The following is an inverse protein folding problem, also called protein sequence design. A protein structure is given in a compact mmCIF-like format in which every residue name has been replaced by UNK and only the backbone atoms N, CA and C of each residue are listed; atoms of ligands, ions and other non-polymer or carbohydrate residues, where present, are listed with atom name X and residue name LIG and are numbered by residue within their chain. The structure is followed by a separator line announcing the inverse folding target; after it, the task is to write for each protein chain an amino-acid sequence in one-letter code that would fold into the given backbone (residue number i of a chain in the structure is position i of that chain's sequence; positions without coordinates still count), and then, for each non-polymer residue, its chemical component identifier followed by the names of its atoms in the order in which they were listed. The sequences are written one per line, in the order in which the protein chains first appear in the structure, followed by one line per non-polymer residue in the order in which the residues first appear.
data_IF_284048567983
#
_entry.id   IF_284048567983
#
_cell.length_a   1.000
_cell.length_b   1.000
_cell.length_c   1.000
_cell.angle_alpha   90.00
_cell.angle_beta   90.00
_cell.angle_gamma   90.00
#
_symmetry.space_group_name_H-M   'P 1'
#
loop_
_entity.id
_entity.type
_entity.pdbx_description
1 polymer ?
#
# COMPACT_ATOMS: atom_id res chain seq x y z
N UNK A 1 15.85 7.10 -80.81
CA UNK A 1 14.94 8.15 -79.42
C UNK A 1 13.33 7.82 -79.77
N UNK A 2 12.74 7.42 -78.57
CA UNK A 2 11.53 7.04 -78.63
C UNK A 2 10.74 6.94 -77.19
N UNK A 3 10.55 8.16 -76.44
CA UNK A 3 10.52 8.43 -75.18
C UNK A 3 9.04 8.15 -74.92
N UNK A 4 8.71 6.80 -74.05
CA UNK A 4 7.22 6.73 -74.10
C UNK A 4 7.02 7.81 -72.44
N UNK A 5 5.90 8.70 -72.97
CA UNK A 5 5.29 9.39 -71.93
C UNK A 5 3.97 8.37 -71.67
N UNK A 6 3.68 7.60 -70.81
CA UNK A 6 2.79 6.97 -70.27
C UNK A 6 2.19 8.19 -69.22
N UNK A 7 1.11 9.02 -69.72
CA UNK A 7 0.17 9.58 -68.88
C UNK A 7 -0.70 9.01 -68.41
N UNK A 8 -0.53 8.83 -66.60
CA UNK A 8 -1.54 8.82 -65.74
C UNK A 8 -2.67 8.61 -66.14
N UNK A 9 -3.69 9.12 -66.95
CA UNK A 9 -5.24 8.57 -67.54
C UNK A 9 -5.27 7.54 -68.17
N UNK A 10 -4.07 6.94 -69.13
CA UNK A 10 -4.36 5.87 -70.07
C UNK A 10 -4.32 4.32 -68.53
N UNK A 11 -3.90 4.41 -67.84
CA UNK A 11 -3.68 3.88 -67.01
C UNK A 11 -4.68 3.67 -66.02
N UNK A 12 -5.18 4.44 -65.71
CA UNK A 12 -6.61 5.16 -65.09
C UNK A 12 -7.69 4.14 -65.75
N UNK A 13 -7.96 4.64 -66.80
CA UNK A 13 -9.20 4.52 -67.83
C UNK A 13 -8.61 2.75 -67.89
N UNK A 14 -7.51 1.99 -68.84
CA UNK A 14 -7.42 0.57 -68.50
C UNK A 14 -7.66 -0.56 -67.38
N UNK A 15 -7.24 0.04 -66.00
CA UNK A 15 -7.63 0.11 -65.05
C UNK A 15 -8.92 -0.59 -64.88
N UNK A 16 -9.47 1.02 -65.00
CA UNK A 16 -10.97 0.55 -64.83
C UNK A 16 -11.78 -0.35 -65.90
N UNK A 17 -11.49 -0.07 -66.90
CA UNK A 17 -11.71 -1.60 -67.81
C UNK A 17 -11.99 -2.56 -67.20
N UNK A 18 -11.02 -3.14 -66.98
CA UNK A 18 -10.16 -4.24 -66.44
C UNK A 18 -10.86 -4.52 -64.92
N UNK A 19 -11.31 -3.52 -64.26
CA UNK A 19 -12.09 -4.09 -62.80
C UNK A 19 -13.73 -3.91 -63.82
N UNK A 20 -14.11 -3.19 -64.17
CA UNK A 20 -15.84 -3.34 -64.56
C UNK A 20 -15.83 -4.90 -65.30
N UNK A 21 -14.59 -5.45 -66.24
CA UNK A 21 -14.49 -7.04 -66.77
C UNK A 21 -14.71 -7.61 -66.08
N UNK A 22 -14.33 -7.75 -64.46
CA UNK A 22 -14.37 -8.88 -63.25
C UNK A 22 -14.58 -8.63 -62.21
N UNK A 23 -16.07 -8.06 -61.93
CA UNK A 23 -16.36 -7.58 -60.70
C UNK A 23 -16.00 -8.57 -59.66
N UNK A 24 -16.23 -9.66 -59.58
CA UNK A 24 -16.57 -11.04 -58.50
C UNK A 24 -15.15 -11.25 -58.14
N UNK A 25 -14.02 -11.24 -59.36
CA UNK A 25 -12.53 -11.35 -59.05
C UNK A 25 -11.59 -9.92 -58.04
N UNK A 26 -12.78 -9.04 -57.88
CA UNK A 26 -11.77 -8.00 -57.81
C UNK A 26 -12.30 -8.13 -55.63
N UNK A 27 -13.68 -8.10 -56.27
CA UNK A 27 -14.16 -8.73 -54.96
C UNK A 27 -13.70 -9.96 -53.60
N UNK A 28 -13.74 -10.96 -54.44
CA UNK A 28 -12.74 -11.95 -54.04
C UNK A 28 -11.31 -11.54 -53.08
N UNK A 29 -10.67 -10.97 -54.53
CA UNK A 29 -8.69 -10.12 -53.96
C UNK A 29 -8.90 -9.26 -52.66
N UNK A 30 -9.85 -8.24 -52.83
CA UNK A 30 -10.31 -7.30 -52.03
C UNK A 30 -10.91 -8.07 -50.78
N UNK A 31 -11.49 -9.05 -50.64
CA UNK A 31 -12.21 -9.56 -49.48
C UNK A 31 -10.56 -10.41 -48.61
N UNK A 32 -9.85 -11.37 -49.48
CA UNK A 32 -9.03 -12.13 -49.54
C UNK A 32 -7.80 -10.89 -48.71
N UNK A 33 -7.42 -9.86 -49.01
CA UNK A 33 -6.51 -8.92 -48.60
C UNK A 33 -7.10 -8.73 -47.35
N UNK A 34 -8.44 -8.36 -46.90
CA UNK A 34 -9.28 -8.10 -45.87
C UNK A 34 -9.02 -9.06 -44.82
N UNK A 35 -9.20 -10.18 -44.94
CA UNK A 35 -8.90 -11.39 -44.24
C UNK A 35 -7.15 -11.57 -43.87
N UNK A 36 -6.85 -11.86 -44.70
CA UNK A 36 -4.96 -11.19 -44.50
C UNK A 36 -4.65 -10.37 -43.71
N UNK A 37 -5.00 -9.41 -43.97
CA UNK A 37 -5.25 -7.80 -42.40
C UNK A 37 -5.98 -8.01 -41.22
N UNK A 38 -6.97 -8.68 -41.55
CA UNK A 38 -7.28 -9.15 -39.96
C UNK A 38 -6.48 -10.07 -39.35
N UNK A 39 -6.54 -11.24 -39.77
CA UNK A 39 -5.59 -12.06 -39.20
C UNK A 39 -4.52 -11.59 -39.10
N UNK A 40 -3.74 -10.68 -39.91
CA UNK A 40 -2.23 -9.86 -39.63
C UNK A 40 -2.57 -9.00 -37.61
N UNK A 41 -3.48 -8.16 -37.94
CA UNK A 41 -3.78 -7.13 -36.98
C UNK A 41 -4.68 -8.51 -35.76
N UNK A 42 -4.91 -9.32 -35.84
CA UNK A 42 -4.81 -10.25 -34.71
C UNK A 42 -3.83 -10.88 -33.85
N UNK A 43 -3.02 -11.21 -35.13
CA UNK A 43 -1.74 -11.53 -34.28
C UNK A 43 -0.99 -10.75 -34.10
N UNK A 44 -0.87 -8.98 -34.51
CA UNK A 44 0.31 -8.31 -34.07
C UNK A 44 -0.25 -7.12 -33.01
N UNK A 45 -1.89 -7.28 -32.66
CA UNK A 45 -1.88 -6.26 -31.23
C UNK A 45 -1.36 -6.39 -30.59
N UNK A 46 -0.63 -5.23 -30.35
CA UNK A 46 0.02 -5.43 -28.84
C UNK A 46 -0.75 -4.29 -28.11
N UNK A 47 -1.17 -4.48 -27.05
CA UNK A 47 -1.42 -2.92 -26.50
C UNK A 47 -0.67 -2.50 -25.44
N UNK A 48 0.17 -1.28 -25.30
CA UNK A 48 1.02 -0.66 -24.36
C UNK A 48 0.73 -0.06 -23.44
N UNK A 49 0.47 -0.08 -22.99
CA UNK A 49 0.06 0.92 -21.24
C UNK A 49 1.22 1.65 -20.56
N UNK A 50 2.40 1.71 -21.17
CA UNK A 50 3.56 2.04 -20.71
C UNK A 50 3.36 3.81 -21.17
N UNK A 51 3.22 4.56 -19.35
CA UNK A 51 3.25 5.74 -19.97
C UNK A 51 4.93 6.47 -20.25
N UNK A 52 5.53 5.52 -19.81
CA UNK A 52 7.15 5.66 -19.92
C UNK A 52 7.63 5.93 -21.95
N UNK A 53 6.79 4.56 -22.73
CA UNK A 53 7.03 4.64 -24.02
C UNK A 53 6.20 5.80 -24.92
N UNK A 54 5.57 6.73 -24.31
CA UNK A 54 4.90 7.67 -25.41
C UNK A 54 5.82 9.44 -24.74
N UNK A 55 6.80 8.99 -23.93
CA UNK A 55 8.11 9.93 -23.64
C UNK A 55 9.36 10.15 -24.94
N UNK A 56 9.27 11.04 -25.19
CA UNK A 56 10.70 11.21 -25.70
C UNK A 56 11.96 10.55 -24.67
N UNK A 57 12.88 9.18 -25.26
CA UNK A 57 14.08 8.97 -24.50
C UNK A 57 14.91 9.91 -24.42
N UNK A 58 15.10 10.80 -25.35
CA UNK A 58 16.03 12.20 -25.50
C UNK A 58 15.83 13.16 -24.60
N UNK A 59 14.91 12.87 -23.75
CA UNK A 59 14.28 14.06 -23.04
C UNK A 59 15.81 13.67 -21.66
N UNK A 60 16.10 15.24 -21.05
CA UNK A 60 17.69 14.75 -19.78
C UNK A 60 17.16 14.01 -18.77
N UNK A 61 15.49 14.28 -18.42
CA UNK A 61 15.02 13.48 -17.00
C UNK A 61 14.87 11.88 -17.60
N UNK A 62 14.40 11.79 -18.91
CA UNK A 62 14.26 10.06 -19.04
C UNK A 62 15.74 9.05 -19.28
N UNK A 63 16.81 10.07 -19.31
CA UNK A 63 18.06 9.56 -19.51
C UNK A 63 18.24 9.22 -17.87
N UNK A 64 18.16 10.02 -17.03
CA UNK A 64 17.86 9.65 -15.37
C UNK A 64 17.07 8.68 -15.00
N UNK A 65 15.79 8.42 -15.58
CA UNK A 65 15.20 7.64 -15.00
C UNK A 65 15.62 5.98 -15.46
N UNK A 66 16.05 6.02 -16.83
CA UNK A 66 16.56 4.99 -17.58
C UNK A 66 18.31 4.39 -16.88
N UNK A 67 19.05 5.38 -16.36
CA UNK A 67 20.02 4.83 -16.10
C UNK A 67 19.82 4.76 -14.50
N UNK A 68 19.11 5.38 -13.62
CA UNK A 68 18.31 4.73 -12.86
C UNK A 68 17.61 3.23 -12.48
N UNK A 69 16.59 3.30 -13.49
CA UNK A 69 16.48 1.55 -13.72
C UNK A 69 17.79 0.91 -13.97
N UNK A 70 18.38 0.84 -14.58
CA UNK A 70 19.58 0.22 -15.07
C UNK A 70 20.57 0.00 -13.62
N UNK A 71 20.77 0.81 -12.90
CA UNK A 71 21.31 0.80 -11.32
C UNK A 71 20.49 -0.30 -10.63
N UNK A 72 19.29 0.36 -10.56
CA UNK A 72 18.51 -0.23 -8.82
C UNK A 72 17.31 -1.10 -9.92
N UNK A 73 17.42 -2.49 -10.59
CA UNK A 73 16.28 -3.01 -10.97
C UNK A 73 15.73 -3.46 -10.24
N UNK A 74 15.82 -3.76 -8.77
CA UNK A 74 15.40 -4.48 -8.04
C UNK A 74 13.91 -2.98 -7.20
N UNK A 75 13.85 -1.78 -7.73
CA UNK A 75 13.11 -0.66 -7.33
C UNK A 75 12.27 -0.43 -8.57
N UNK A 76 12.46 -1.36 -9.47
CA UNK A 76 11.54 -1.09 -10.62
C UNK A 76 10.82 -1.90 -10.42
N UNK A 77 8.83 -1.87 -10.94
CA UNK A 77 8.21 -2.46 -11.04
C UNK A 77 7.77 -3.19 -9.61
N UNK A 78 8.01 -2.20 -8.78
CA UNK A 78 7.71 -2.58 -6.89
C UNK A 78 5.90 -2.39 -6.83
N UNK A 79 5.21 -3.30 -6.42
CA UNK A 79 3.97 -2.92 -5.84
C UNK A 79 3.80 -2.93 -4.43
N UNK A 80 3.45 -1.72 -4.64
CA UNK A 80 2.97 -1.12 -2.56
C UNK A 80 1.39 -1.59 -2.32
N UNK A 81 1.63 -2.45 -1.38
CA UNK A 81 0.23 -3.47 -0.60
C UNK A 81 -0.22 -2.41 0.63
N UNK A 82 -1.12 -1.07 0.43
CA UNK A 82 -1.61 -0.81 2.05
C UNK A 82 -2.44 -1.79 2.79
N UNK A 83 -2.08 -1.64 4.01
CA UNK A 83 -3.14 -2.44 4.83
C UNK A 83 -3.58 -1.82 5.80
N UNK A 84 -5.00 -1.88 5.49
CA UNK A 84 -6.02 -1.15 6.55
C UNK A 84 -6.67 -1.81 7.66
N UNK A 85 -7.16 -1.15 8.50
CA UNK A 85 -7.52 -2.27 9.42
C UNK A 85 -8.00 -1.26 10.90
N UNK A 86 -8.84 -1.67 11.33
CA UNK A 86 -10.02 -0.92 12.36
C UNK A 86 -8.98 -0.39 13.53
N UNK A 87 -7.88 -1.35 13.79
CA UNK A 87 -6.78 -0.85 14.84
C UNK A 87 -5.47 -1.00 14.56
N UNK A 88 -4.64 -0.39 15.17
CA UNK A 88 -3.61 -0.81 14.21
C UNK A 88 -2.88 -1.62 14.51
N UNK A 89 -3.30 -2.05 15.94
CA UNK A 89 -2.57 -3.24 15.77
C UNK A 89 -3.05 -5.10 15.27
N UNK A 90 -4.51 -4.63 14.62
CA UNK A 90 -4.59 -5.33 13.34
C UNK A 90 -4.53 -5.57 12.33
N UNK A 91 -3.88 -4.01 11.88
CA UNK A 91 -3.35 -4.07 10.76
C UNK A 91 -1.85 -4.39 10.80
N UNK A 92 -0.87 -4.11 11.80
CA UNK A 92 0.23 -4.73 11.49
C UNK A 92 -0.24 -6.06 11.49
N UNK A 93 -0.90 -6.70 12.67
CA UNK A 93 -1.18 -8.26 12.47
C UNK A 93 -1.39 -9.22 11.14
N UNK A 94 -1.95 -8.28 10.23
CA UNK A 94 -2.65 -8.67 8.77
C UNK A 94 -1.28 -8.66 8.15
N UNK A 95 -0.73 -7.59 8.15
CA UNK A 95 0.24 -7.03 7.13
C UNK A 95 1.53 -8.04 7.68
N UNK A 96 2.05 -8.25 8.47
CA UNK A 96 2.62 -9.43 9.14
C UNK A 96 2.38 -10.88 8.22
N UNK A 97 1.17 -11.28 8.81
CA UNK A 97 0.57 -12.25 8.18
C UNK A 97 0.77 -12.30 6.78
N UNK A 98 0.09 -11.38 5.76
CA UNK A 98 0.27 -11.34 4.52
C UNK A 98 1.87 -11.05 3.73
N UNK A 99 3.00 -10.32 4.34
CA UNK A 99 3.93 -10.71 4.44
C UNK A 99 4.33 -11.92 4.23
N UNK A 100 4.85 -12.55 5.69
CA UNK A 100 4.85 -14.37 5.23
C UNK A 100 4.13 -15.03 4.37
N UNK A 101 3.02 -14.56 3.85
CA UNK A 101 2.53 -15.61 3.09
C UNK A 101 3.15 -15.46 1.59
N UNK A 102 3.47 -13.78 1.43
CA UNK A 102 4.24 -13.76 0.07
C UNK A 102 5.32 -14.20 -0.18
N UNK A 103 6.35 -14.38 0.96
CA UNK A 103 7.37 -15.03 0.74
C UNK A 103 7.59 -16.42 0.42
N UNK A 104 6.24 -17.26 0.72
CA UNK A 104 5.96 -18.55 0.22
C UNK A 104 6.19 -18.93 -1.05
N UNK A 105 6.23 -17.35 -2.35
CA UNK A 105 5.99 -17.65 -3.26
C UNK A 105 7.35 -17.16 -4.45
N UNK A 106 8.49 -17.51 -3.94
CA UNK A 106 9.38 -16.94 -4.84
C UNK A 106 9.81 -17.28 -6.50
N UNK A 107 8.91 -18.02 -6.96
CA UNK A 107 8.93 -17.97 -8.58
C UNK A 107 8.32 -16.95 -9.28
N UNK A 108 7.15 -16.22 -8.27
CA UNK A 108 5.96 -14.65 -8.72
C UNK A 108 6.89 -13.48 -7.94
N UNK A 109 7.31 -13.84 -6.73
CA UNK A 109 7.59 -12.71 -5.77
C UNK A 109 9.18 -12.80 -5.89
N UNK A 110 9.60 -11.66 -6.49
CA UNK A 110 11.43 -11.72 -6.05
C UNK A 110 11.81 -11.60 -4.42
N UNK A 111 11.19 -10.60 -3.99
CA UNK A 111 11.44 -10.16 -2.73
C UNK A 111 9.76 -9.58 -2.25
N UNK A 112 9.67 -9.58 -1.05
CA UNK A 112 8.37 -8.90 0.27
C UNK A 112 9.59 -8.37 1.40
N UNK A 113 9.30 -6.74 0.88
CA UNK A 113 9.64 -5.72 2.18
C UNK A 113 8.75 -5.25 3.18
N UNK A 114 9.13 -5.74 4.36
CA UNK A 114 8.01 -5.42 5.34
C UNK A 114 8.53 -4.69 6.45
N UNK A 115 8.59 -3.03 6.67
CA UNK A 115 9.56 -2.94 7.42
C UNK A 115 9.42 -2.61 8.54
N UNK A 116 7.82 -2.40 8.97
CA UNK A 116 6.68 -3.11 10.26
C UNK A 116 7.99 -4.07 10.56
N UNK A 117 7.83 -4.92 10.04
CA UNK A 117 8.22 -6.81 10.88
C UNK A 117 9.44 -7.19 11.05
N UNK A 118 10.84 -6.11 10.62
CA UNK A 118 11.63 -6.85 10.40
C UNK A 118 12.17 -6.19 11.52
N UNK A 119 13.16 -7.22 12.19
CA UNK A 119 14.13 -7.67 13.45
C UNK A 119 14.87 -6.64 13.58
N UNK A 120 15.39 -6.15 12.78
CA UNK A 120 16.39 -5.20 13.03
C UNK A 120 15.17 -3.70 13.73
N UNK A 121 14.31 -3.14 12.41
CA UNK A 121 14.12 -2.23 13.39
C UNK A 121 12.89 -2.75 14.63
N UNK A 122 12.32 -3.65 14.51
CA UNK A 122 11.74 -3.81 15.76
C UNK A 122 13.05 -4.02 17.30
N UNK A 123 14.07 -4.04 16.97
CA UNK A 123 14.85 -4.10 17.79
C UNK A 123 15.49 -3.05 18.12
N UNK A 124 15.77 -2.13 17.28
CA UNK A 124 16.68 -0.69 16.75
C UNK A 124 15.68 0.25 17.05
N UNK A 125 14.13 -0.16 16.68
CA UNK A 125 13.37 1.18 16.70
C UNK A 125 13.73 2.33 17.41
N UNK A 126 13.76 2.56 18.67
CA UNK A 126 13.83 3.23 19.68
C UNK A 126 15.54 4.15 19.01
N UNK A 127 16.35 3.94 18.24
CA UNK A 127 17.45 4.67 18.06
C UNK A 127 16.73 5.57 16.84
N UNK A 128 15.67 5.55 16.36
CA UNK A 128 15.22 7.00 15.15
C UNK A 128 14.50 7.66 16.35
N UNK A 129 14.86 7.68 17.79
CA UNK A 129 13.90 8.36 18.23
C UNK A 129 15.01 9.76 18.82
N UNK A 130 14.34 10.90 18.97
CA UNK A 130 15.37 12.17 19.41
C UNK A 130 15.48 11.74 21.64
N UNK A 131 16.89 12.36 21.73
CA UNK A 131 17.54 12.09 23.00
C UNK A 131 16.28 12.59 24.19
N UNK A 132 15.69 13.50 23.70
CA UNK A 132 14.73 14.35 24.19
C UNK A 132 13.41 13.20 24.18
N UNK A 133 12.89 12.64 23.61
CA UNK A 133 11.60 11.38 23.31
C UNK A 133 11.80 10.45 24.15
N UNK A 134 13.50 9.77 24.19
CA UNK A 134 13.63 8.87 24.89
C UNK A 134 13.86 9.03 26.55
N UNK A 135 14.13 10.02 26.93
CA UNK A 135 14.20 10.89 28.17
C UNK A 135 12.64 10.73 28.57
N UNK A 136 11.80 11.38 27.96
CA UNK A 136 10.34 11.38 28.20
C UNK A 136 9.79 9.85 28.17
N UNK A 137 10.40 9.19 27.16
CA UNK A 137 9.67 7.29 27.06
C UNK A 137 9.86 6.53 28.16
N UNK A 138 11.28 7.02 28.44
CA UNK A 138 11.75 6.07 29.85
C UNK A 138 11.25 6.82 31.23
N UNK A 139 10.66 7.84 31.59
CA UNK A 139 10.54 8.96 32.48
C UNK A 139 8.60 8.16 32.55
N UNK A 140 7.75 8.01 31.53
CA UNK A 140 6.72 7.59 31.20
C UNK A 140 6.81 6.25 31.35
N UNK A 141 7.96 5.37 31.57
CA UNK A 141 7.77 4.03 31.59
C UNK A 141 7.64 3.86 32.81
N UNK A 142 8.89 4.54 33.97
CA UNK A 142 9.62 4.39 35.40
C UNK A 142 8.29 4.96 36.27
N UNK A 143 7.14 5.75 35.67
CA UNK A 143 6.08 5.83 36.17
C UNK A 143 4.72 4.61 36.50
N UNK A 144 4.92 4.06 35.06
CA UNK A 144 4.33 3.18 34.93
C UNK A 144 4.57 1.81 35.74
N UNK A 145 6.04 1.54 35.92
CA UNK A 145 6.55 0.08 36.53
C UNK A 145 5.18 -1.05 37.60
N UNK A 146 4.86 0.18 38.22
CA UNK A 146 3.60 -0.82 39.09
C UNK A 146 2.49 -0.96 38.65
N UNK A 147 2.25 -0.64 37.85
CA UNK A 147 1.03 -0.78 36.72
C UNK A 147 1.82 -1.53 35.80
N UNK A 148 3.08 -1.95 34.69
CA UNK A 148 3.05 -3.09 34.36
C UNK A 148 3.78 -4.03 34.95
N UNK A 149 4.49 -3.96 35.82
CA UNK A 149 4.51 -5.44 37.12
C UNK A 149 3.48 -5.81 37.00
N UNK A 150 2.38 -5.73 37.52
CA UNK A 150 1.24 -6.15 38.10
C UNK A 150 0.35 -6.48 36.54
N UNK A 151 -0.11 -6.35 35.47
CA UNK A 151 -0.25 -6.44 34.34
C UNK A 151 0.81 -7.50 33.79
N UNK A 152 1.81 -7.62 34.07
CA UNK A 152 2.50 -8.88 33.58
C UNK A 152 2.38 -10.41 34.44
N UNK A 153 1.93 -10.01 35.51
CA UNK A 153 1.49 -11.21 36.35
C UNK A 153 0.54 -11.08 36.48
N UNK A 154 -0.72 -11.11 35.96
CA UNK A 154 -1.88 -10.95 35.44
C UNK A 154 -2.73 -9.78 34.44
N UNK A 155 -2.09 -10.69 32.94
CA UNK A 155 -2.70 -10.33 32.14
C UNK A 155 -4.32 -10.34 31.66
N UNK A 156 -5.17 -9.98 32.14
CA UNK A 156 -6.29 -10.08 32.08
C UNK A 156 -7.07 -8.80 32.89
N UNK A 157 -8.47 -8.79 32.29
CA UNK A 157 -9.04 -7.41 32.78
C UNK A 157 -9.59 -7.59 34.33
N UNK A 158 -9.78 -8.50 35.14
CA UNK A 158 -9.34 -8.83 36.46
C UNK A 158 -8.42 -8.40 37.29
N UNK A 159 -7.24 -9.01 36.17
CA UNK A 159 -5.91 -7.99 37.17
C UNK A 159 -5.72 -6.76 36.62
N UNK A 160 -6.27 -6.14 35.75
CA UNK A 160 -6.23 -4.46 35.92
C UNK A 160 -7.18 -3.70 36.65
N UNK A 161 -8.65 -4.58 36.95
CA UNK A 161 -9.46 -3.76 38.08
C UNK A 161 -8.96 -4.18 39.32
N UNK A 162 -7.85 -4.81 39.50
CA UNK A 162 -7.70 -5.28 40.87
C UNK A 162 -6.92 -4.06 41.15
N UNK A 163 -6.11 -3.68 40.32
CA UNK A 163 -4.98 -2.95 40.08
C UNK A 163 -5.59 -1.31 40.08
N UNK A 164 -6.31 -0.79 39.40
CA UNK A 164 -7.18 0.55 39.97
C UNK A 164 -8.05 0.64 40.95
N UNK A 165 -8.40 -0.56 41.72
CA UNK A 165 -8.81 -1.02 43.13
C UNK A 165 -7.66 -0.41 43.86
N UNK A 166 -6.79 -1.43 43.72
CA UNK A 166 -5.96 -0.65 44.87
C UNK A 166 -5.42 0.69 44.79
N UNK A 167 -5.04 1.30 43.69
CA UNK A 167 -4.54 2.85 43.64
C UNK A 167 -5.67 3.47 43.84
N UNK A 168 -7.14 3.54 43.93
CA UNK A 168 -8.56 4.40 44.20
C UNK A 168 -8.10 4.13 45.50
N UNK A 169 -8.34 2.86 46.27
CA UNK A 169 -7.98 2.71 47.80
C UNK A 169 -6.93 3.43 48.45
N UNK A 170 -5.99 3.41 47.83
CA UNK A 170 -4.34 4.33 48.30
C UNK A 170 -4.66 6.03 48.11
N UNK A 171 -4.82 6.44 47.31
CA UNK A 171 -5.24 7.65 46.43
C UNK A 171 -6.40 8.12 47.87
N UNK A 172 -7.59 7.36 47.92
CA UNK A 172 -8.38 7.85 49.26
C UNK A 172 -7.72 8.17 50.70
N UNK A 173 -7.23 7.11 51.08
CA UNK A 173 -6.28 6.88 52.48
C UNK A 173 -5.15 8.24 52.69
N UNK A 174 -4.80 8.89 50.93
CA UNK A 174 -3.54 9.64 51.55
C UNK A 174 -4.04 11.06 51.75
N UNK A 175 -5.39 11.71 51.37
CA UNK A 175 -5.92 12.48 52.31
C UNK A 175 -5.92 14.09 51.07
N UNK A 176 -5.77 13.44 49.23
CA UNK A 176 -5.36 14.28 48.43
C UNK A 176 -7.41 14.39 48.22
N UNK A 177 -7.72 15.62 48.37
CA UNK A 177 -9.28 16.10 47.99
C UNK A 177 -10.37 15.21 47.45
N UNK A 178 -11.50 14.85 47.90
CA UNK A 178 -12.56 14.42 47.33
C UNK A 178 -12.70 14.47 45.82
N UNK A 179 -12.20 13.37 45.18
CA UNK A 179 -12.53 13.46 43.64
C UNK A 179 -11.51 12.39 42.96
N UNK A 180 -11.56 11.67 41.83
CA UNK A 180 -10.91 10.97 41.28
C UNK A 180 -9.65 12.08 40.66
N UNK A 181 -8.39 12.33 40.42
CA UNK A 181 -7.49 12.61 39.42
C UNK A 181 -8.04 12.82 38.00
N UNK A 182 -8.21 13.94 37.31
CA UNK A 182 -9.09 14.28 35.92
C UNK A 182 -8.85 12.93 34.69
N UNK A 183 -7.16 12.64 34.97
CA UNK A 183 -6.53 11.87 33.99
C UNK A 183 -7.45 10.17 35.03
N UNK A 184 -7.43 10.09 35.70
CA UNK A 184 -7.78 8.73 36.17
C UNK A 184 -9.28 8.44 35.92
N UNK A 185 -10.47 9.97 35.80
CA UNK A 185 -11.55 9.68 35.35
C UNK A 185 -11.43 9.76 33.87
N UNK A 186 -10.92 10.42 33.08
CA UNK A 186 -10.46 9.97 31.16
C UNK A 186 -10.34 8.48 31.28
N UNK A 187 -9.22 8.14 32.32
CA UNK A 187 -8.85 6.34 31.76
C UNK A 187 -9.86 5.73 31.93
N UNK A 188 -10.37 5.62 33.21
CA UNK A 188 -11.87 5.16 33.42
C UNK A 188 -12.99 5.04 32.56
N UNK A 189 -12.95 6.04 31.93
CA UNK A 189 -14.10 6.83 30.94
C UNK A 189 -13.60 5.47 29.63
N UNK A 190 -12.57 6.20 29.10
CA UNK A 190 -11.41 4.77 28.03
C UNK A 190 -12.06 3.24 28.34
N UNK A 191 -11.43 3.14 29.24
CA UNK A 191 -11.92 1.58 29.97
C UNK A 191 -13.30 1.13 29.60
N UNK A 192 -14.37 2.11 30.17
CA UNK A 192 -15.64 1.45 29.84
C UNK A 192 -16.07 1.82 28.55
N UNK A 193 -15.75 2.66 27.91
CA UNK A 193 -16.10 2.62 26.49
C UNK A 193 -15.71 1.51 25.76
N UNK A 194 -14.80 0.81 25.61
CA UNK A 194 -14.06 -0.27 25.47
C UNK A 194 -14.64 -1.86 26.04
N UNK A 195 -15.02 -1.66 27.40
CA UNK A 195 -15.25 -2.89 27.39
C UNK A 195 -17.06 -2.74 27.09
N UNK A 196 -17.73 -1.69 26.83
CA UNK A 196 -19.02 -1.51 26.02
C UNK A 196 -18.76 -1.85 25.15
N UNK A 197 -17.76 -1.54 24.37
CA UNK A 197 -17.49 -2.13 22.40
C UNK A 197 -17.94 -3.23 22.84
N UNK A 198 -16.78 -4.09 23.60
CA UNK A 198 -16.66 -5.59 23.40
C UNK A 198 -17.64 -6.15 23.77
N UNK A 199 -18.11 -5.69 24.48
CA UNK A 199 -19.50 -6.36 25.12
C UNK A 199 -20.56 -6.34 24.29
N UNK A 200 -20.79 -5.41 23.50
CA UNK A 200 -21.41 -5.20 22.19
C UNK A 200 -20.95 -6.12 21.20
N UNK A 201 -20.33 -6.65 20.93
CA UNK A 201 -19.74 -7.61 20.20
C UNK A 201 -18.39 -7.02 18.96
N UNK A 202 -18.36 -5.66 19.77
CA UNK A 202 -16.96 -4.69 18.49
C UNK A 202 -16.01 -4.48 19.29
N UNK A 203 -15.17 -4.98 18.97
CA UNK A 203 -13.65 -4.78 20.04
C UNK A 203 -13.02 -3.85 20.30
N UNK A 204 -13.41 -3.20 21.13
CA UNK A 204 -13.04 -2.11 21.31
C UNK A 204 -11.20 -1.52 22.04
N UNK A 205 -10.49 -0.83 21.53
CA UNK A 205 -9.38 -0.67 22.02
C UNK A 205 -8.86 0.75 22.74
N UNK A 206 -8.42 0.84 23.88
CA UNK A 206 -7.79 2.18 24.74
C UNK A 206 -6.66 2.83 24.00
N UNK A 207 -7.20 3.95 23.14
CA UNK A 207 -6.57 4.95 22.55
C UNK A 207 -5.50 5.42 23.59
N UNK A 208 -4.51 4.67 23.93
CA UNK A 208 -3.25 5.61 24.68
C UNK A 208 -2.82 6.27 23.51
N UNK A 209 -2.86 7.66 23.51
CA UNK A 209 -2.24 8.22 22.79
C UNK A 209 -2.49 9.20 21.43
N UNK A 210 -3.77 9.71 21.64
CA UNK A 210 -3.88 10.27 20.52
C UNK A 210 -3.56 11.90 20.51
N UNK A 211 -2.68 12.02 20.61
CA UNK A 211 -2.52 14.29 19.73
C UNK A 211 -3.21 14.65 18.99
N UNK A 212 -4.34 14.90 18.74
CA UNK A 212 -5.17 15.67 17.95
C UNK A 212 -4.40 16.20 17.05
N UNK A 213 -3.69 15.77 15.89
CA UNK A 213 -3.23 16.19 15.04
C UNK A 213 -4.40 16.70 13.82
N UNK A 214 -5.66 17.14 14.11
CA UNK A 214 -5.99 17.90 12.86
C UNK A 214 -6.04 19.24 13.16
N UNK A 215 -5.13 19.59 12.88
CA UNK A 215 -5.43 21.82 12.74
C UNK A 215 -3.59 21.76 11.99
N UNK A 216 -4.03 21.88 11.07
CA UNK A 216 -3.21 22.35 9.62
C UNK A 216 -4.35 22.65 7.83
#
# INVERSE_FOLDING_TARGET
MSRYRLTLPSLLSSLSRRIRAMPVLVVLLIAALAAGALTYVINNIQLNTSVVDLMDPDLPFMRNVLEFDKKFPQETDVIVIVVDGETPERATAAAGALAERLTHYPQVIKEVFYPQGDLFFRSNGLLYASVAELEALSGDLAQAQPLLASLQRDPSLRGLADVLTLSLKHGQESGEGDGLPDELDHLLAQIASVVNQTAAGIPGTLLVGGRDRRQS
#
